data_IF_435522694344
#
_entry.id   IF_435522694344
#
_cell.length_a   1.000
_cell.length_b   1.000
_cell.length_c   1.000
_cell.angle_alpha   90.00
_cell.angle_beta   90.00
_cell.angle_gamma   90.00
#
_symmetry.space_group_name_H-M   'P 1'
#
loop_
_entity.id
_entity.type
_entity.pdbx_description
1 polymer ?
#
# COMPACT_ATOMS: atom_id res chain seq x y z
N UNK A 1 40.60 10.59 -47.75
CA UNK A 1 38.96 11.14 -47.79
C UNK A 1 38.00 10.04 -46.88
N UNK A 2 38.36 10.19 -45.54
CA UNK A 2 37.76 9.08 -45.13
C UNK A 2 36.89 9.51 -43.70
N UNK A 3 37.01 10.50 -43.11
CA UNK A 3 36.55 11.35 -42.10
C UNK A 3 35.36 11.48 -42.18
N UNK A 4 34.98 12.44 -43.01
CA UNK A 4 33.45 12.59 -42.69
C UNK A 4 32.30 11.36 -42.75
N UNK A 5 32.87 10.33 -43.04
CA UNK A 5 31.45 9.33 -43.29
C UNK A 5 31.41 8.52 -41.88
N UNK A 6 32.63 8.37 -41.03
CA UNK A 6 32.66 7.92 -39.46
C UNK A 6 31.52 9.30 -38.51
N UNK A 7 32.19 10.64 -38.93
CA UNK A 7 31.28 11.34 -38.08
C UNK A 7 29.36 11.43 -38.08
N UNK A 8 29.11 11.44 -39.21
CA UNK A 8 27.45 10.99 -39.83
C UNK A 8 26.98 9.63 -39.15
N UNK A 9 27.92 8.85 -39.05
CA UNK A 9 27.55 7.32 -38.40
C UNK A 9 27.06 7.83 -37.16
N UNK A 10 28.16 8.30 -36.08
CA UNK A 10 27.99 8.17 -34.89
C UNK A 10 26.77 9.03 -34.42
N UNK A 11 26.70 10.80 -34.81
CA UNK A 11 25.52 11.78 -34.75
C UNK A 11 24.16 10.43 -35.08
N UNK A 12 24.17 9.61 -36.04
CA UNK A 12 23.08 8.93 -36.15
C UNK A 12 22.67 7.62 -35.14
N UNK A 13 23.46 7.46 -34.20
CA UNK A 13 23.80 6.43 -33.19
C UNK A 13 23.09 7.18 -32.08
N UNK A 14 23.72 8.35 -31.93
CA UNK A 14 23.50 9.06 -30.76
C UNK A 14 21.56 9.75 -30.65
N UNK A 15 21.49 9.77 -31.83
CA UNK A 15 19.58 10.67 -31.74
C UNK A 15 19.28 9.04 -32.00
N UNK A 16 19.32 7.75 -32.15
CA UNK A 16 18.60 6.51 -31.85
C UNK A 16 18.51 6.32 -31.00
N UNK A 17 20.05 6.52 -30.02
CA UNK A 17 20.15 6.00 -28.58
C UNK A 17 19.44 6.97 -27.82
N UNK A 18 18.79 8.40 -27.92
CA UNK A 18 18.11 9.02 -27.54
C UNK A 18 16.64 8.98 -27.93
N UNK A 19 16.40 8.69 -28.91
CA UNK A 19 14.76 8.22 -29.29
C UNK A 19 14.82 6.99 -28.39
N UNK A 20 15.60 6.16 -28.65
CA UNK A 20 14.96 4.46 -27.78
C UNK A 20 14.51 4.72 -26.49
N UNK A 21 15.57 6.19 -26.02
CA UNK A 21 15.42 6.13 -24.22
C UNK A 21 14.29 6.73 -23.94
N UNK A 22 14.12 8.11 -24.96
CA UNK A 22 12.19 8.36 -24.80
C UNK A 22 11.31 7.83 -25.28
N UNK A 23 11.53 6.70 -26.12
CA UNK A 23 10.58 5.70 -26.52
C UNK A 23 9.96 4.61 -24.88
N UNK A 24 10.83 4.81 -24.68
CA UNK A 24 11.02 3.55 -23.28
C UNK A 24 10.67 4.10 -22.04
N UNK A 25 10.61 5.68 -21.96
CA UNK A 25 9.57 6.56 -21.24
C UNK A 25 8.33 6.59 -21.68
N UNK A 26 7.78 6.31 -22.71
CA UNK A 26 6.65 6.36 -23.27
C UNK A 26 5.63 4.92 -23.30
N UNK A 27 6.59 3.84 -22.87
CA UNK A 27 6.32 2.61 -23.06
C UNK A 27 5.18 2.75 -21.40
N UNK A 28 3.58 2.51 -21.46
CA UNK A 28 2.62 2.45 -20.23
C UNK A 28 3.15 1.17 -19.43
N UNK A 29 4.20 2.35 -18.38
CA UNK A 29 4.04 1.26 -17.21
C UNK A 29 2.60 1.21 -16.64
N UNK A 30 2.09 -0.10 -16.43
CA UNK A 30 0.64 -0.25 -15.46
C UNK A 30 0.88 0.69 -14.24
N UNK A 31 0.11 1.87 -14.60
CA UNK A 31 0.30 2.84 -13.73
C UNK A 31 -1.00 3.48 -13.28
N UNK A 32 -1.37 2.09 -12.44
CA UNK A 32 -2.68 2.79 -11.51
C UNK A 32 -1.65 3.47 -10.52
N UNK A 33 -1.06 4.85 -10.45
CA UNK A 33 -0.09 5.54 -9.63
C UNK A 33 -0.75 5.58 -8.28
N UNK A 34 -2.36 5.61 -8.21
CA UNK A 34 -3.22 5.32 -7.22
C UNK A 34 -3.98 4.31 -7.22
N UNK A 35 -3.94 3.21 -5.85
CA UNK A 35 -4.98 2.20 -5.56
C UNK A 35 -5.96 2.80 -4.52
N UNK A 36 -6.93 2.48 -4.67
CA UNK A 36 -7.78 2.81 -3.35
C UNK A 36 -8.45 1.78 -2.85
N UNK A 37 -8.57 1.23 -1.72
CA UNK A 37 -9.24 -0.27 -1.31
C UNK A 37 -10.02 -0.23 0.01
N UNK A 38 -11.21 -0.56 -0.21
CA UNK A 38 -12.03 -0.80 1.55
C UNK A 38 -11.77 -2.32 2.17
N UNK A 39 -11.20 -2.39 3.27
CA UNK A 39 -10.86 -3.71 3.61
C UNK A 39 -11.89 -3.74 5.22
N UNK A 40 -12.39 -5.14 5.53
CA UNK A 40 -12.95 -5.52 6.61
C UNK A 40 -12.30 -6.37 7.22
N UNK A 41 -11.88 -6.17 9.03
CA UNK A 41 -10.97 -7.17 9.58
C UNK A 41 -12.07 -8.80 9.45
N UNK A 42 -10.87 -9.39 9.44
CA UNK A 42 -11.09 -11.45 9.64
C UNK A 42 -10.51 -11.91 10.68
N UNK A 43 -9.15 -11.26 11.14
CA UNK A 43 -8.48 -11.75 12.00
C UNK A 43 -7.76 -11.11 12.54
N UNK A 44 -7.80 -10.96 14.15
CA UNK A 44 -6.18 -10.64 14.84
C UNK A 44 -5.43 -11.58 15.45
N UNK A 45 -4.02 -11.53 15.52
CA UNK A 45 -3.03 -11.88 15.58
C UNK A 45 -2.09 -11.31 16.87
N UNK A 46 -1.70 -12.37 17.68
CA UNK A 46 -0.29 -11.68 18.92
C UNK A 46 0.63 -11.56 18.14
N UNK A 47 1.74 -11.42 18.84
CA UNK A 47 3.41 -11.14 18.79
C UNK A 47 3.96 -12.17 18.23
N UNK A 48 3.08 -13.52 18.14
CA UNK A 48 3.68 -14.97 17.81
C UNK A 48 3.13 -15.49 16.75
N UNK A 49 2.34 -14.54 16.54
CA UNK A 49 1.64 -14.82 15.12
C UNK A 49 0.56 -16.11 15.23
N UNK A 50 0.00 -16.07 16.49
CA UNK A 50 -1.08 -16.97 16.98
C UNK A 50 -2.39 -15.87 16.63
N UNK A 51 -3.20 -16.52 16.16
CA UNK A 51 -4.85 -16.20 16.01
C UNK A 51 -5.37 -15.83 17.64
N UNK A 52 -5.56 -15.09 17.48
CA UNK A 52 -6.22 -14.69 19.21
C UNK A 52 -7.78 -14.01 18.63
N UNK A 53 -8.36 -13.75 20.06
CA UNK A 53 -10.22 -13.35 19.47
C UNK A 53 -9.89 -11.57 19.08
N UNK A 54 -10.55 -11.61 17.84
CA UNK A 54 -10.77 -10.64 16.82
C UNK A 54 -10.99 -9.65 17.54
N UNK A 55 -10.38 -8.55 17.43
CA UNK A 55 -10.88 -6.78 17.81
C UNK A 55 -11.13 -5.99 17.12
N UNK A 56 -12.57 -6.14 17.32
CA UNK A 56 -13.49 -5.33 16.32
C UNK A 56 -13.63 -3.91 16.22
N UNK A 57 -12.53 -3.61 17.68
CA UNK A 57 -12.44 -1.68 17.64
C UNK A 57 -12.44 -1.20 16.09
N UNK A 58 -11.70 -1.61 15.09
CA UNK A 58 -11.76 -0.88 13.94
C UNK A 58 -12.10 -2.36 12.57
N UNK A 59 -13.42 -1.87 12.39
CA UNK A 59 -14.37 -3.15 11.90
C UNK A 59 -13.80 -3.13 10.21
N UNK A 60 -13.30 -1.79 10.22
CA UNK A 60 -13.22 -1.66 8.19
C UNK A 60 -11.77 -0.59 8.70
N UNK A 61 -11.21 -0.46 7.69
CA UNK A 61 -10.49 0.70 7.14
C UNK A 61 -9.92 0.80 5.19
N UNK A 62 -9.82 1.82 5.15
CA UNK A 62 -9.29 2.86 3.71
C UNK A 62 -8.13 2.72 3.82
N UNK A 63 -7.83 1.80 2.41
CA UNK A 63 -6.47 1.96 2.07
C UNK A 63 -6.27 2.92 0.86
N UNK A 64 -5.69 3.78 1.17
CA UNK A 64 -4.95 4.39 -0.43
C UNK A 64 -3.63 3.86 -0.77
N UNK A 65 -2.67 3.22 -1.65
CA UNK A 65 -1.44 3.64 -1.72
C UNK A 65 -1.33 4.02 -2.93
N UNK A 66 -0.02 4.34 -2.79
CA UNK A 66 0.31 5.61 -4.75
C UNK A 66 1.50 5.00 -4.85
N UNK A 67 1.85 4.86 -6.20
CA UNK A 67 3.24 4.48 -6.80
C UNK A 67 3.26 5.71 -7.62
N UNK A 68 4.27 6.52 -7.51
CA UNK A 68 4.20 7.78 -8.50
C UNK A 68 6.29 7.59 -8.94
N UNK A 69 6.28 7.65 -10.01
CA UNK A 69 7.92 7.86 -10.33
C UNK A 69 8.52 6.61 -9.33
N UNK A 70 8.25 5.83 -9.04
CA UNK A 70 8.76 4.87 -8.03
C UNK A 70 9.14 5.14 -6.26
N UNK A 71 8.49 6.17 -6.50
CA UNK A 71 8.09 6.97 -4.53
C UNK A 71 6.72 5.87 -4.91
N UNK A 72 6.57 5.45 -3.21
CA UNK A 72 5.49 4.56 -3.05
C UNK A 72 5.13 5.01 -1.88
N UNK A 73 4.24 5.27 -1.44
CA UNK A 73 3.12 5.78 -0.20
C UNK A 73 1.84 4.99 -0.11
N UNK A 74 1.47 5.08 1.21
CA UNK A 74 0.13 5.01 1.43
C UNK A 74 -0.61 5.67 2.79
N UNK A 75 -1.28 5.57 2.75
CA UNK A 75 -2.67 6.25 3.98
C UNK A 75 -3.43 4.87 4.49
N UNK A 76 -3.90 4.94 5.62
CA UNK A 76 -4.54 4.67 5.95
C UNK A 76 -6.08 5.60 6.58
N UNK A 77 -6.91 5.18 6.86
CA UNK A 77 -8.64 5.98 7.44
C UNK A 77 -9.35 4.41 7.97
N UNK A 78 -9.65 5.17 9.17
CA UNK A 78 -10.58 4.09 10.14
C UNK A 78 -11.76 4.22 9.88
N UNK A 79 -12.71 3.58 9.81
CA UNK A 79 -13.96 3.68 9.68
C UNK A 79 -14.65 3.73 11.31
N UNK A 80 -15.59 4.59 11.71
CA UNK A 80 -16.30 4.66 12.65
C UNK A 80 -17.61 4.00 13.10
N UNK A 81 -18.02 3.00 13.60
CA UNK A 81 -19.05 2.38 13.73
C UNK A 81 -20.33 3.46 14.49
N UNK A 82 -20.08 3.65 15.19
CA UNK A 82 -20.92 4.55 16.00
C UNK A 82 -20.91 5.54 15.24
N UNK A 83 -20.45 6.74 14.33
CA UNK A 83 -20.92 7.28 13.52
C UNK A 83 -21.55 7.08 11.87
N UNK A 84 -21.06 6.05 11.63
CA UNK A 84 -21.67 5.21 10.53
C UNK A 84 -20.13 6.07 9.20
N UNK A 85 -19.34 6.65 9.21
CA UNK A 85 -18.37 7.72 8.58
C UNK A 85 -17.09 6.73 8.89
N UNK A 86 -16.43 7.38 7.92
CA UNK A 86 -14.69 7.07 8.27
C UNK A 86 -14.08 8.55 8.92
N UNK A 87 -13.16 8.05 9.54
CA UNK A 87 -12.91 9.00 10.35
C UNK A 87 -12.10 10.00 9.60
N UNK A 88 -11.60 11.84 10.20
CA UNK A 88 -11.50 12.59 9.10
C UNK A 88 -9.71 12.59 8.98
N UNK A 89 -8.95 11.91 9.93
CA UNK A 89 -8.16 12.14 10.34
C UNK A 89 -7.20 10.73 9.51
N UNK A 90 -6.35 10.70 8.60
CA UNK A 90 -5.81 9.75 7.60
C UNK A 90 -4.04 9.72 8.62
N UNK A 91 -3.71 8.60 9.09
CA UNK A 91 -2.48 8.04 8.84
C UNK A 91 -1.73 7.88 7.30
N UNK A 92 -0.52 8.57 7.64
CA UNK A 92 0.51 7.99 6.45
C UNK A 92 1.59 7.21 7.06
N UNK A 93 1.68 6.32 5.70
CA UNK A 93 3.31 5.42 5.86
C UNK A 93 4.03 5.32 4.75
N UNK A 94 5.32 5.27 4.97
CA UNK A 94 6.27 5.26 4.09
C UNK A 94 6.86 4.03 3.99
N UNK A 95 7.15 3.89 2.46
CA UNK A 95 7.09 2.50 1.92
C UNK A 95 8.78 2.53 2.53
N UNK A 96 8.99 1.16 3.15
CA UNK A 96 9.99 0.49 3.61
C UNK A 96 10.53 -0.84 3.27
N UNK A 97 9.94 -1.52 2.28
CA UNK A 97 10.10 -2.69 1.90
C UNK A 97 9.75 -3.20 0.96
N UNK A 98 9.91 -5.25 0.77
CA UNK A 98 9.11 -5.79 -0.34
C UNK A 98 9.90 -7.04 0.49
N UNK A 99 8.93 -8.20 0.31
CA UNK A 99 8.86 -9.20 0.82
C UNK A 99 7.80 -10.35 0.80
N UNK A 100 8.20 -11.30 0.23
CA UNK A 100 7.66 -12.63 -0.54
C UNK A 100 5.80 -11.45 -0.55
N UNK A 101 6.01 -11.04 -1.40
CA UNK A 101 4.49 -10.48 -2.32
C UNK A 101 4.02 -9.25 -1.34
N UNK A 102 4.56 -9.24 -0.17
CA UNK A 102 4.28 -8.00 0.88
C UNK A 102 5.00 -6.88 0.27
N UNK A 103 4.42 -5.79 0.10
CA UNK A 103 4.74 -4.41 0.15
C UNK A 103 4.87 -3.41 1.83
N UNK A 104 5.88 -3.37 2.54
CA UNK A 104 6.07 -2.72 4.06
C UNK A 104 5.83 -1.81 3.74
N UNK A 105 5.19 -0.99 4.66
CA UNK A 105 5.08 0.87 4.81
C UNK A 105 5.07 0.98 6.60
N UNK A 106 5.77 2.09 6.94
CA UNK A 106 6.06 2.30 8.27
C UNK A 106 5.32 3.48 8.12
N UNK A 107 4.62 4.10 9.64
CA UNK A 107 4.50 5.05 10.41
C UNK A 107 5.07 5.49 11.48
N UNK A 108 5.89 6.23 11.95
CA UNK A 108 6.75 6.89 12.97
C UNK A 108 5.84 7.57 13.99
N UNK A 109 5.05 7.04 15.07
CA UNK A 109 3.91 7.82 15.31
C UNK A 109 4.83 8.32 17.03
N UNK A 110 5.79 9.84 16.75
CA UNK A 110 6.48 9.87 17.91
C UNK A 110 7.33 9.20 19.00
N UNK A 111 6.87 9.46 20.13
CA UNK A 111 6.79 8.52 21.66
C UNK A 111 5.82 7.55 21.46
N UNK A 112 4.78 7.05 20.38
CA UNK A 112 4.00 6.19 20.62
C UNK A 112 4.63 5.22 20.04
N UNK A 113 5.91 4.58 19.03
CA UNK A 113 6.40 4.26 18.35
C UNK A 113 6.31 3.88 17.14
N UNK A 114 6.29 2.77 16.30
CA UNK A 114 6.48 2.45 14.94
C UNK A 114 4.58 2.05 14.93
N UNK A 115 3.96 2.05 13.75
CA UNK A 115 2.88 1.28 12.93
C UNK A 115 3.28 0.83 11.98
N UNK A 116 2.62 -0.44 11.42
CA UNK A 116 3.05 -1.22 10.10
C UNK A 116 2.11 -1.32 9.52
N UNK A 117 2.20 -1.00 8.18
CA UNK A 117 1.06 -1.77 7.04
C UNK A 117 1.87 -2.43 6.14
N UNK A 118 1.29 -3.64 5.94
CA UNK A 118 1.72 -4.66 5.02
C UNK A 118 0.38 -4.43 3.70
N UNK A 119 0.91 -4.47 3.00
CA UNK A 119 0.00 -4.37 1.83
C UNK A 119 0.30 -5.93 0.86
N UNK A 120 -0.78 -6.75 0.61
CA UNK A 120 -0.34 -7.59 -0.45
C UNK A 120 -0.37 -7.46 -2.23
N UNK A 121 0.52 -7.71 -2.88
CA UNK A 121 0.60 -7.41 -4.47
C UNK A 121 -0.50 -7.12 -5.10
N UNK A 122 -1.69 -8.10 -4.73
CA UNK A 122 -2.49 -8.82 -5.42
C UNK A 122 -4.27 -7.69 -4.82
N UNK A 123 -3.67 -7.14 -3.42
CA UNK A 123 -4.82 -6.04 -2.80
C UNK A 123 -5.77 -6.90 -2.39
N UNK A 124 -5.50 -8.36 -2.08
CA UNK A 124 -6.63 -9.39 -1.73
C UNK A 124 -6.46 -8.93 -0.25
N UNK A 125 -5.29 -8.77 0.94
CA UNK A 125 -5.08 -9.05 2.02
C UNK A 125 -4.34 -8.03 2.35
N UNK A 126 -4.87 -7.34 3.38
CA UNK A 126 -3.90 -5.85 4.42
C UNK A 126 -3.59 -6.36 5.80
N UNK A 127 -2.19 -6.38 6.33
CA UNK A 127 -2.07 -6.18 7.49
C UNK A 127 -1.56 -5.16 8.34
N UNK A 128 -2.33 -4.92 9.42
CA UNK A 128 -2.24 -3.67 10.40
C UNK A 128 -1.67 -3.48 11.52
N UNK A 129 -0.53 -3.17 12.64
CA UNK A 129 -0.07 -2.87 13.04
C UNK A 129 0.06 -2.05 13.59
N UNK A 130 -1.02 -1.40 14.73
CA UNK A 130 -0.74 -0.10 15.14
C UNK A 130 0.47 0.05 16.21
N UNK A 131 1.16 0.31 16.55
CA UNK A 131 2.05 1.06 17.49
C UNK A 131 1.55 0.63 19.14
N UNK A 132 0.11 1.04 19.34
CA UNK A 132 -0.59 0.96 20.89
C UNK A 132 -0.94 -0.78 20.83
N UNK A 133 -1.45 -1.32 19.80
CA UNK A 133 -1.57 -2.60 19.75
C UNK A 133 -1.23 -3.62 20.72
N UNK A 134 -0.06 -3.64 21.32
CA UNK A 134 1.31 -4.44 22.11
C UNK A 134 1.43 -5.52 21.35
N UNK A 135 2.01 -5.26 20.47
CA UNK A 135 2.42 -6.38 19.44
C UNK A 135 1.57 -7.19 18.36
N UNK A 136 0.79 -7.05 18.85
CA UNK A 136 -0.65 -7.72 17.82
C UNK A 136 -1.11 -6.76 16.31
N UNK A 137 -1.52 -7.97 15.75
CA UNK A 137 -1.86 -7.15 14.40
C UNK A 137 -3.11 -7.68 14.16
N UNK A 138 -3.83 -6.54 12.98
CA UNK A 138 -5.16 -7.58 12.85
C UNK A 138 -4.93 -7.56 11.11
N UNK A 139 -5.55 -8.60 10.45
CA UNK A 139 -5.61 -8.84 9.49
C UNK A 139 -7.23 -8.59 8.50
N UNK A 140 -7.06 -8.02 7.47
CA UNK A 140 -7.72 -7.68 6.45
C UNK A 140 -8.33 -7.90 5.01
N UNK A 141 -9.45 -8.13 4.08
CA UNK A 141 -9.72 -8.52 3.33
C UNK A 141 -10.58 -7.51 2.72
N UNK A 142 -10.71 -7.60 1.21
CA UNK A 142 -11.50 -6.53 0.44
C UNK A 142 -13.35 -6.41 1.30
N UNK A 143 -13.37 -5.47 1.51
CA UNK A 143 -14.86 -5.28 1.66
C UNK A 143 -15.95 -4.89 0.61
N UNK A 144 -16.91 -5.73 0.66
CA UNK A 144 -18.06 -5.86 -0.07
C UNK A 144 -19.43 -4.94 0.21
N UNK A 145 -19.75 -3.88 -0.48
CA UNK A 145 -20.84 -3.20 0.37
C UNK A 145 -22.20 -3.95 0.54
N UNK A 146 -23.05 -4.19 2.06
CA UNK A 146 -23.64 -4.67 2.13
C UNK A 146 -23.14 -6.19 2.58
N UNK A 147 -21.67 -6.61 2.74
CA UNK A 147 -21.34 -7.36 4.06
C UNK A 147 -21.56 -7.34 5.12
N UNK A 148 -22.05 -8.21 6.11
CA UNK A 148 -21.88 -8.09 7.57
C UNK A 148 -20.50 -7.96 8.25
N UNK A 149 -20.18 -6.82 9.13
CA UNK A 149 -18.76 -6.12 9.56
C UNK A 149 -19.07 -6.23 10.80
N UNK A 150 -20.04 -6.17 11.34
CA UNK A 150 -20.69 -6.36 12.27
C UNK A 150 -21.32 -7.52 13.38
N UNK A 151 -21.12 -8.44 13.68
CA UNK A 151 -21.78 -9.50 14.09
C UNK A 151 -22.45 -9.08 15.57
N UNK A 152 -23.68 -7.92 15.37
CA UNK A 152 -24.85 -7.35 15.91
C UNK A 152 -25.25 -8.60 16.75
N UNK A 153 -25.78 -8.66 17.86
CA UNK A 153 -25.29 -8.51 19.11
C UNK A 153 -24.92 -9.81 19.53
N UNK A 154 -23.52 -10.06 19.83
CA UNK A 154 -23.18 -10.92 20.74
C UNK A 154 -23.61 -10.38 22.50
N UNK A 155 -24.89 -11.50 22.99
CA UNK A 155 -25.40 -11.56 24.09
C UNK A 155 -24.34 -11.51 25.41
#
# INVERSE_FOLDING_TARGET
>A
MNYTVSFLKSKRLIGSILFIAFLLLLLPGKSNAQCTGEYKIVATYNSDGDKIRTDNSIPRILVVSTNFMGIRQASVTNYNPIMNMYNTAEMYFKYCGYNNGWYIYRCDVFMMGSSFLYLHEDGDCVRLKYSYMDGKYNEYVPYKSGEDVDRGPTY
#
